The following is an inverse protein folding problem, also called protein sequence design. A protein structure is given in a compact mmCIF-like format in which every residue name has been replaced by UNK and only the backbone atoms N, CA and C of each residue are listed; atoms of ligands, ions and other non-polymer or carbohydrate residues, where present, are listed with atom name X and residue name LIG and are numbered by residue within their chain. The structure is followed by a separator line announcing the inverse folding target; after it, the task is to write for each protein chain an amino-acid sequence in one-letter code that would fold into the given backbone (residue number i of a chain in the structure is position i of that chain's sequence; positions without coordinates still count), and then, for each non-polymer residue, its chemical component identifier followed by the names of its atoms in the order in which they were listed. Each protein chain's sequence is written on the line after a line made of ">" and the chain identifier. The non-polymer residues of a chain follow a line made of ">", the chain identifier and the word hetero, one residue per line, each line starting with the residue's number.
data_IF_576872527440
#
_entry.id   IF_576872527440
#
_cell.length_a   1.000
_cell.length_b   1.000
_cell.length_c   1.000
_cell.angle_alpha   90.00
_cell.angle_beta   90.00
_cell.angle_gamma   90.00
#
_symmetry.space_group_name_H-M   'P 1'
#
loop_
_entity.id
_entity.type
_entity.pdbx_description
1 polymer ?
#
# COMPACT_ATOMS: atom_id res chain seq x y z
N UNK A 1 4.41 -25.47 -0.91
CA UNK A 1 4.13 -23.87 -1.66
C UNK A 1 3.80 -23.04 0.15
N UNK A 2 3.96 -21.84 0.46
CA UNK A 2 4.02 -21.44 1.35
C UNK A 2 2.33 -20.56 0.87
N UNK A 3 1.20 -20.76 1.85
CA UNK A 3 -0.16 -20.06 1.36
C UNK A 3 0.42 -18.50 1.99
N UNK A 4 -0.31 -18.31 1.15
CA UNK A 4 -0.87 -16.49 1.53
C UNK A 4 -1.38 -15.82 2.64
N UNK A 5 -1.15 -15.39 3.61
CA UNK A 5 -1.75 -14.28 4.42
C UNK A 5 -3.19 -13.57 3.63
N UNK A 6 -4.07 -13.39 4.17
CA UNK A 6 -5.15 -12.74 3.29
C UNK A 6 -5.77 -12.14 4.45
N UNK A 7 -6.04 -10.70 4.75
CA UNK A 7 -6.59 -9.52 5.47
C UNK A 7 -7.50 -8.71 4.56
N UNK A 8 -8.51 -8.22 5.35
CA UNK A 8 -9.57 -7.08 4.74
C UNK A 8 -9.37 -6.04 4.83
N UNK A 9 -8.01 -5.68 5.27
CA UNK A 9 -7.93 -4.13 5.74
C UNK A 9 -6.13 -4.18 5.70
N UNK A 10 -5.87 -3.26 5.03
CA UNK A 10 -3.82 -2.88 5.03
C UNK A 10 -3.58 -2.74 6.29
N UNK A 11 -4.26 -2.04 7.22
CA UNK A 11 -3.94 -1.58 8.29
C UNK A 11 -3.10 -2.89 9.36
N UNK A 12 -4.28 -3.68 9.49
CA UNK A 12 -4.06 -4.95 9.82
C UNK A 12 -2.89 -5.82 9.24
N UNK A 13 -3.13 -5.79 7.87
CA UNK A 13 -1.77 -6.62 7.32
C UNK A 13 -0.55 -5.92 8.01
N UNK A 14 0.04 -5.00 7.78
CA UNK A 14 0.91 -4.10 8.26
C UNK A 14 1.39 -4.02 9.92
N UNK A 15 0.11 -4.44 11.02
CA UNK A 15 0.09 -4.58 12.20
C UNK A 15 0.25 -6.39 12.65
N UNK A 16 0.50 -6.69 10.89
CA UNK A 16 0.44 -8.35 11.57
C UNK A 16 1.93 -8.98 12.20
N UNK A 17 2.53 -8.00 12.24
CA UNK A 17 4.39 -8.41 12.14
C UNK A 17 4.96 -9.26 11.16
N UNK A 18 4.39 -9.91 9.97
CA UNK A 18 4.70 -10.29 8.80
C UNK A 18 5.88 -9.93 8.53
N UNK A 19 7.04 -10.46 7.83
CA UNK A 19 8.04 -9.55 7.23
C UNK A 19 7.46 -9.60 5.98
N UNK A 20 7.70 -7.97 5.39
CA UNK A 20 7.00 -7.42 4.43
C UNK A 20 8.16 -6.48 3.96
N UNK A 21 8.73 -7.03 2.92
CA UNK A 21 9.83 -6.27 1.89
C UNK A 21 9.65 -5.27 1.17
N UNK A 22 8.58 -5.32 0.61
CA UNK A 22 7.44 -4.46 -0.81
C UNK A 22 6.27 -4.77 -0.35
N UNK A 23 5.26 -3.03 -0.87
CA UNK A 23 3.98 -3.24 -0.35
C UNK A 23 3.77 -3.14 -2.61
N UNK A 24 2.78 -3.46 -3.15
CA UNK A 24 2.45 -3.51 -4.21
C UNK A 24 0.95 -2.78 -4.39
N UNK A 25 0.36 -1.76 -4.54
CA UNK A 25 -0.57 -0.98 -4.45
C UNK A 25 -1.43 -1.02 -5.58
N UNK A 26 -2.45 -1.50 -5.85
CA UNK A 26 -3.15 -2.20 -7.33
C UNK A 26 -4.82 -2.14 -6.61
N UNK A 27 -5.14 -1.48 -5.60
CA UNK A 27 -6.52 -0.72 -5.64
C UNK A 27 -6.97 0.46 -6.14
N UNK A 28 -8.45 1.04 -6.20
CA UNK A 28 -8.25 2.28 -6.59
C UNK A 28 -7.81 3.09 -6.80
N UNK A 29 -7.56 4.33 -7.87
CA UNK A 29 -6.27 5.59 -7.19
C UNK A 29 -6.78 6.36 -6.18
N UNK A 30 -8.19 6.67 -5.69
CA UNK A 30 -8.72 7.25 -4.57
C UNK A 30 -8.25 6.86 -3.67
N UNK A 31 -7.64 5.45 -3.08
CA UNK A 31 -7.12 5.02 -1.72
C UNK A 31 -5.82 4.45 -1.86
N UNK A 32 -4.79 4.88 -3.16
CA UNK A 32 -3.37 4.77 -3.28
C UNK A 32 -2.83 5.75 -2.54
N UNK A 33 -3.10 7.15 -2.46
CA UNK A 33 -2.88 7.82 -0.90
C UNK A 33 -2.62 7.36 0.33
N UNK A 34 -3.61 7.19 0.88
CA UNK A 34 -3.94 6.40 2.09
C UNK A 34 -3.06 5.12 2.49
N UNK A 35 -3.03 4.58 1.55
CA UNK A 35 -2.89 3.32 1.65
C UNK A 35 -0.99 2.88 1.64
N UNK A 36 -0.32 3.99 0.46
CA UNK A 36 0.86 4.74 0.39
C UNK A 36 1.76 5.06 1.41
N UNK A 37 1.03 5.75 1.95
CA UNK A 37 1.45 7.00 3.34
C UNK A 37 1.58 5.74 4.32
N UNK A 38 0.75 5.00 4.89
CA UNK A 38 0.42 4.18 5.29
C UNK A 38 1.55 3.18 5.82
N UNK A 39 1.96 2.49 4.72
CA UNK A 39 3.10 1.14 4.32
C UNK A 39 4.20 2.24 4.41
N UNK A 40 4.46 3.25 3.58
CA UNK A 40 6.00 3.97 3.73
C UNK A 40 6.21 4.06 5.72
N UNK A 41 4.87 5.02 6.41
CA UNK A 41 5.06 4.79 8.02
C UNK A 41 5.47 3.86 8.33
N UNK A 42 4.98 2.55 8.10
CA UNK A 42 5.18 1.59 8.50
C UNK A 42 6.90 1.02 7.75
N UNK A 43 7.90 1.91 7.73
CA UNK A 43 9.06 1.65 7.29
C UNK A 43 8.64 0.47 5.74
N UNK A 44 7.79 0.50 5.23
CA UNK A 44 7.81 -0.63 3.72
C UNK A 44 8.46 0.25 2.47
N UNK A 45 8.73 -0.51 1.74
CA UNK A 45 9.06 0.17 0.42
C UNK A 45 7.66 -0.14 -0.78
N UNK A 46 7.72 0.71 -1.35
CA UNK A 46 6.22 1.18 -1.90
C UNK A 46 6.35 1.24 -3.19
N UNK A 47 5.07 0.38 -4.18
CA UNK A 47 5.27 0.38 -5.67
C UNK A 47 3.99 0.73 -5.73
N UNK A 48 3.13 1.97 -6.39
CA UNK A 48 1.76 2.31 -6.57
C UNK A 48 1.62 2.09 -8.17
N UNK A 49 0.59 0.97 -8.54
CA UNK A 49 0.21 0.67 -9.80
C UNK A 49 -0.96 2.29 -10.32
N UNK A 50 -0.21 2.41 -11.80
CA UNK A 50 -1.07 3.45 -12.73
C UNK A 50 -2.66 3.23 -12.97
N UNK A 51 -2.96 4.35 -13.23
CA UNK A 51 -2.62 5.87 -12.71
C UNK A 51 -2.01 5.86 -11.47
N UNK A 52 -1.07 6.76 -10.70
CA UNK A 52 -0.65 7.09 -9.55
C UNK A 52 -1.98 7.60 -8.46
N UNK A 53 -2.42 8.51 -9.48
CA UNK A 53 -3.68 9.41 -8.82
C UNK A 53 -4.41 10.21 -9.67
N UNK A 54 -5.87 10.62 -9.56
CA UNK A 54 -6.71 11.00 -10.56
C UNK A 54 -6.08 12.50 -11.05
N UNK A 55 -5.54 13.23 -10.25
CA UNK A 55 -4.62 14.19 -10.59
C UNK A 55 -3.33 14.65 -10.11
N UNK A 56 -2.65 15.77 -10.86
CA UNK A 56 -1.16 16.11 -9.74
C UNK A 56 -1.36 16.55 -8.92
N UNK A 57 -2.16 17.22 -8.53
CA UNK A 57 -2.35 17.75 -7.35
C UNK A 57 -2.33 16.95 -6.10
N UNK A 58 -2.78 15.71 -6.55
CA UNK A 58 -3.03 14.65 -5.19
C UNK A 58 -1.48 13.50 -5.41
N UNK A 59 -0.62 13.83 -6.41
CA UNK A 59 0.77 13.21 -6.40
C UNK A 59 2.01 14.25 -5.67
N UNK A 60 1.91 15.16 -5.71
CA UNK A 60 2.71 16.52 -5.92
C UNK A 60 2.73 16.57 -4.04
N UNK A 61 2.28 15.94 -3.01
CA UNK A 61 2.19 16.65 -1.66
C UNK A 61 3.06 15.25 -0.69
#
# INVERSE_FOLDING_TARGET
>A
MKEAAVFDDHQKMLASGLKIDLVHICTPPSCHAEIAINSMNAGKNVLVEKPMATSLECDAR
#
